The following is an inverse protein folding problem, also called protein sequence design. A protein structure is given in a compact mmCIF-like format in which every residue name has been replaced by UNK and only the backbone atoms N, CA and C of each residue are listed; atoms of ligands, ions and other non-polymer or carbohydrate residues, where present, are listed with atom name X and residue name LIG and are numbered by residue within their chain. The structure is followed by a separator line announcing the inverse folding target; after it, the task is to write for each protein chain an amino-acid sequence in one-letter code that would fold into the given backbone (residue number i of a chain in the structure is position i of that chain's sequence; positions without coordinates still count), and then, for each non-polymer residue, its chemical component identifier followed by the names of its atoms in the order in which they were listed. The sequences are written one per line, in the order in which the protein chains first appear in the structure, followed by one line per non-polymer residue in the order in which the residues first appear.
data_IF_206490280699
#
_entry.id   IF_206490280699
#
_cell.length_a   1.000
_cell.length_b   1.000
_cell.length_c   1.000
_cell.angle_alpha   90.00
_cell.angle_beta   90.00
_cell.angle_gamma   90.00
#
_symmetry.space_group_name_H-M   'P 1'
#
loop_
_entity.id
_entity.type
_entity.pdbx_description
1 polymer ?
#
# COMPACT_ATOMS: atom_id res chain seq x y z
N UNK A 1 -29.12 -10.83 13.78
CA UNK A 1 -28.71 -9.22 14.35
C UNK A 1 -29.88 -8.03 14.11
N UNK A 2 -30.37 -7.62 15.28
CA UNK A 2 -31.33 -6.79 15.38
C UNK A 2 -31.11 -5.51 14.85
N UNK A 3 -31.94 -4.83 13.89
CA UNK A 3 -32.52 -3.53 13.16
C UNK A 3 -31.50 -2.20 14.26
N UNK A 4 -31.36 -2.63 16.10
CA UNK A 4 -31.29 -1.81 17.09
C UNK A 4 -29.71 -1.40 17.15
N UNK A 5 -28.68 -2.29 16.53
CA UNK A 5 -27.59 -2.40 16.58
C UNK A 5 -26.72 -1.39 15.68
N UNK A 6 -27.52 -1.58 14.30
CA UNK A 6 -27.69 -0.71 13.10
C UNK A 6 -27.55 0.80 13.42
N UNK A 7 -28.68 1.16 14.29
CA UNK A 7 -28.89 2.32 14.63
C UNK A 7 -28.06 3.08 15.70
N UNK A 8 -28.23 2.42 16.45
CA UNK A 8 -26.62 2.43 17.59
C UNK A 8 -25.50 3.61 17.16
N UNK A 9 -25.19 2.52 15.64
CA UNK A 9 -23.55 2.30 14.99
C UNK A 9 -23.61 4.19 13.99
N UNK A 10 -24.80 4.21 13.14
CA UNK A 10 -25.51 5.67 13.19
C UNK A 10 -25.18 6.97 13.56
N UNK A 11 -25.56 6.54 14.95
CA UNK A 11 -25.70 7.40 15.45
C UNK A 11 -24.24 8.28 16.56
N UNK A 12 -23.52 7.06 16.35
CA UNK A 12 -22.04 7.46 17.02
C UNK A 12 -20.98 8.49 16.03
N UNK A 13 -20.93 8.31 14.54
CA UNK A 13 -20.50 9.05 13.34
C UNK A 13 -21.14 10.48 13.21
N UNK A 14 -20.45 11.25 13.92
CA UNK A 14 -20.42 12.46 13.91
C UNK A 14 -20.46 12.86 12.68
N UNK A 15 -21.06 13.99 12.01
CA UNK A 15 -21.19 14.36 10.59
C UNK A 15 -19.49 15.04 10.20
N UNK A 16 -19.55 14.59 9.24
CA UNK A 16 -17.88 14.80 8.95
C UNK A 16 -18.25 16.06 7.81
N UNK A 17 -17.81 17.68 8.76
CA UNK A 17 -17.69 18.91 8.25
C UNK A 17 -17.27 18.90 6.68
N UNK A 18 -16.15 18.12 6.16
CA UNK A 18 -15.99 17.85 4.41
C UNK A 18 -16.86 17.23 3.64
N UNK A 19 -17.96 16.42 4.29
CA UNK A 19 -19.31 15.95 3.19
C UNK A 19 -19.87 16.52 3.34
N UNK A 20 -20.67 17.88 4.26
CA UNK A 20 -21.26 18.56 4.02
C UNK A 20 -21.46 19.44 2.41
N UNK A 21 -22.23 19.10 1.85
CA UNK A 21 -21.96 20.44 0.40
C UNK A 21 -22.64 21.72 0.87
N UNK A 22 -21.83 22.72 0.40
CA UNK A 22 -21.74 23.71 0.82
C UNK A 22 -23.88 24.44 0.52
N UNK A 23 -24.57 24.56 0.97
CA UNK A 23 -26.17 25.15 1.39
C UNK A 23 -26.47 25.79 -0.35
N UNK A 24 -25.83 26.11 -0.80
CA UNK A 24 -26.20 26.65 -2.31
C UNK A 24 -26.31 25.80 -3.14
N UNK A 25 -25.95 24.35 -3.15
CA UNK A 25 -26.50 23.53 -3.94
C UNK A 25 -27.11 22.80 -3.71
N UNK A 26 -28.07 22.42 -2.72
CA UNK A 26 -29.31 22.18 -2.60
C UNK A 26 -30.11 22.53 -3.45
N UNK A 27 -30.65 22.19 -4.24
CA UNK A 27 -31.78 22.30 -5.54
C UNK A 27 -31.81 22.46 -7.08
N UNK A 28 -31.28 22.67 -7.52
CA UNK A 28 -31.02 22.80 -9.21
C UNK A 28 -30.38 21.46 -9.84
N UNK A 29 -31.42 20.48 -10.09
CA UNK A 29 -31.19 19.71 -11.23
C UNK A 29 -30.20 20.59 -12.46
N UNK A 30 -28.82 20.19 -12.57
CA UNK A 30 -28.20 20.90 -13.50
C UNK A 30 -28.83 20.29 -14.92
N UNK A 31 -29.57 21.23 -15.78
CA UNK A 31 -29.69 20.47 -17.14
C UNK A 31 -28.72 20.09 -17.99
N UNK A 32 -29.22 19.45 -19.11
CA UNK A 32 -28.01 18.87 -19.85
C UNK A 32 -27.50 20.16 -20.97
N UNK A 33 -27.78 21.61 -20.75
CA UNK A 33 -27.19 22.61 -21.25
C UNK A 33 -26.23 22.96 -20.24
N UNK A 34 -26.71 22.55 -18.95
CA UNK A 34 -25.38 23.68 -18.27
C UNK A 34 -24.48 22.95 -18.18
N UNK A 35 -24.87 21.45 -18.33
CA UNK A 35 -23.43 20.82 -18.30
C UNK A 35 -22.40 21.02 -19.76
N UNK A 36 -23.40 21.04 -20.61
CA UNK A 36 -22.34 20.97 -21.69
C UNK A 36 -21.72 22.57 -21.85
N UNK A 37 -22.19 23.61 -21.16
CA UNK A 37 -21.94 24.79 -20.88
C UNK A 37 -20.38 24.84 -20.08
N UNK A 38 -20.71 24.01 -18.92
CA UNK A 38 -19.47 23.95 -17.77
C UNK A 38 -18.24 23.18 -18.67
N UNK A 39 -18.69 21.57 -19.45
CA UNK A 39 -17.58 21.34 -20.09
C UNK A 39 -17.38 21.89 -21.34
N UNK A 40 -17.37 23.04 -21.70
CA UNK A 40 -16.97 23.60 -23.05
C UNK A 40 -16.03 25.36 -22.06
N UNK A 41 -16.43 25.57 -20.89
CA UNK A 41 -15.69 26.57 -20.23
C UNK A 41 -14.04 25.64 -19.27
N UNK A 42 -14.70 24.51 -18.86
CA UNK A 42 -13.66 23.38 -18.50
C UNK A 42 -12.51 23.31 -19.71
N UNK A 43 -13.07 23.36 -21.18
CA UNK A 43 -11.87 23.13 -22.37
C UNK A 43 -11.19 24.19 -22.51
N UNK A 44 -12.02 25.17 -22.64
CA UNK A 44 -10.78 26.90 -22.18
C UNK A 44 -9.81 27.28 -21.35
N UNK A 45 -10.34 26.31 -20.22
CA UNK A 45 -9.16 26.57 -18.69
C UNK A 45 -7.96 25.50 -18.81
N UNK A 46 -8.61 24.50 -19.52
CA UNK A 46 -7.58 23.38 -19.79
C UNK A 46 -6.32 23.55 -20.60
N UNK A 47 -6.87 24.12 -21.92
CA UNK A 47 -6.24 25.16 -22.90
C UNK A 47 -5.04 25.98 -22.32
N UNK A 48 -5.47 26.73 -21.54
CA UNK A 48 -4.91 27.41 -20.81
C UNK A 48 -3.57 27.47 -19.87
N UNK A 49 -3.65 25.85 -19.49
CA UNK A 49 -2.96 25.05 -18.36
C UNK A 49 -1.70 24.67 -19.19
N UNK A 50 -2.20 24.16 -19.93
CA UNK A 50 -1.50 23.47 -21.15
C UNK A 50 -0.01 24.10 -21.24
N UNK A 51 0.20 25.56 -21.46
CA UNK A 51 1.04 26.79 -22.07
C UNK A 51 1.80 26.73 -20.91
N UNK A 52 1.79 26.55 -19.72
CA UNK A 52 2.55 26.15 -18.37
C UNK A 52 3.55 25.61 -18.35
N UNK A 53 4.85 26.53 -18.82
CA UNK A 53 6.18 25.12 -18.93
C UNK A 53 6.63 25.35 -16.79
N UNK A 54 6.12 24.00 -16.44
CA UNK A 54 6.64 23.41 -15.23
C UNK A 54 5.75 22.98 -14.51
N UNK A 55 4.40 22.73 -14.81
CA UNK A 55 4.09 21.60 -13.70
C UNK A 55 3.29 20.51 -14.47
N UNK A 56 3.95 19.59 -13.88
CA UNK A 56 4.30 18.02 -13.89
C UNK A 56 3.36 17.86 -13.31
N UNK A 57 2.17 17.80 -13.28
CA UNK A 57 1.11 17.03 -12.15
C UNK A 57 1.40 15.02 -12.19
N UNK A 58 2.25 14.47 -12.86
CA UNK A 58 3.06 13.31 -12.59
C UNK A 58 3.25 12.81 -11.07
N UNK A 59 2.81 12.48 -10.70
CA UNK A 59 3.08 11.91 -9.04
C UNK A 59 4.66 11.45 -9.00
N UNK A 60 5.47 11.83 -9.24
CA UNK A 60 7.30 12.04 -8.68
C UNK A 60 7.28 12.17 -7.81
N UNK A 61 8.16 11.73 -6.84
CA UNK A 61 8.84 12.03 -5.96
C UNK A 61 10.24 11.93 -5.67
N UNK A 62 10.89 11.89 -4.61
CA UNK A 62 11.94 11.17 -3.61
C UNK A 62 11.32 10.39 -2.05
N UNK A 63 11.11 9.20 -2.09
CA UNK A 63 10.58 8.92 -1.41
C UNK A 63 11.92 7.82 -0.59
N UNK A 64 11.56 7.66 0.94
CA UNK A 64 12.46 6.96 1.25
C UNK A 64 12.46 5.47 1.28
N UNK A 65 11.41 4.94 0.97
CA UNK A 65 10.90 3.35 0.49
C UNK A 65 10.17 2.89 -0.37
N UNK A 66 10.14 2.11 -0.56
CA UNK A 66 8.40 0.85 -1.06
C UNK A 66 8.43 0.03 0.39
N UNK A 67 6.91 -0.41 0.35
CA UNK A 67 6.31 -1.33 1.28
C UNK A 67 6.20 -2.40 0.55
N UNK A 68 6.45 -3.64 0.57
CA UNK A 68 5.81 -4.53 0.56
C UNK A 68 5.10 -5.54 1.29
N UNK A 69 3.95 -6.10 1.86
CA UNK A 69 3.40 -5.96 2.95
C UNK A 69 2.15 -7.49 1.72
N UNK A 70 1.40 -8.31 2.98
CA UNK A 70 0.20 -9.05 3.05
C UNK A 70 -0.88 -8.19 2.71
N UNK A 71 -1.86 -8.56 1.95
CA UNK A 71 -3.43 -8.30 1.58
C UNK A 71 -4.42 -8.52 3.22
N UNK A 72 -3.85 -9.21 4.10
CA UNK A 72 -4.87 -9.65 5.49
C UNK A 72 -4.75 -8.45 6.25
N UNK A 73 -6.27 -8.15 6.25
CA UNK A 73 -6.67 -6.63 6.85
C UNK A 73 -6.07 -6.60 7.86
N UNK A 74 -6.15 -7.24 8.90
CA UNK A 74 -5.38 -6.92 10.51
C UNK A 74 -3.98 -6.49 10.72
N UNK A 75 -3.04 -6.30 9.21
CA UNK A 75 -1.95 -6.13 9.56
C UNK A 75 -2.19 -4.53 8.51
N UNK A 76 -3.02 -4.16 8.21
CA UNK A 76 -3.21 -2.81 7.03
C UNK A 76 -2.80 -1.23 8.35
N UNK A 77 -3.28 -1.30 9.49
CA UNK A 77 -3.25 -0.41 10.46
C UNK A 77 -1.83 -0.31 10.87
N UNK A 78 -1.59 -1.74 11.48
CA UNK A 78 -0.06 -2.40 11.87
C UNK A 78 0.95 -1.91 10.77
N UNK A 79 0.92 -2.23 9.84
CA UNK A 79 2.09 -1.98 8.68
C UNK A 79 2.06 -0.29 8.33
N UNK A 80 1.22 0.07 8.37
CA UNK A 80 1.62 1.63 8.65
C UNK A 80 2.09 2.26 9.55
N UNK A 81 1.58 2.03 11.35
CA UNK A 81 2.29 2.56 12.50
C UNK A 81 3.51 1.74 12.52
N UNK A 82 4.14 0.49 11.55
CA UNK A 82 5.52 0.24 11.66
C UNK A 82 6.70 1.05 10.34
N UNK A 83 5.82 1.65 9.57
CA UNK A 83 6.59 2.54 8.51
C UNK A 83 6.69 3.91 9.34
N UNK A 84 6.10 4.05 9.81
CA UNK A 84 5.59 5.72 10.60
C UNK A 84 7.27 5.79 11.71
N UNK A 85 7.16 4.56 12.48
CA UNK A 85 8.17 4.09 13.29
C UNK A 85 9.27 4.02 12.65
N UNK A 86 9.77 3.02 11.72
CA UNK A 86 10.95 3.06 10.89
C UNK A 86 11.39 4.40 10.35
N UNK A 87 10.50 5.02 9.71
CA UNK A 87 10.83 6.56 9.37
C UNK A 87 11.43 7.90 10.06
N UNK A 88 10.45 7.18 11.47
CA UNK A 88 10.64 8.55 12.31
C UNK A 88 9.81 9.61 11.78
N UNK A 89 8.94 9.76 11.26
CA UNK A 89 7.85 10.14 10.85
C UNK A 89 6.93 10.37 11.40
N UNK A 90 5.98 11.44 11.93
CA UNK A 90 4.48 11.38 12.05
C UNK A 90 3.62 11.01 11.07
N UNK A 91 1.93 10.72 11.42
CA UNK A 91 0.99 9.89 10.28
C UNK A 91 0.76 10.81 9.12
N UNK A 92 0.90 12.29 9.55
CA UNK A 92 0.51 13.22 8.24
C UNK A 92 1.33 13.31 7.26
N UNK A 93 2.65 13.04 7.77
CA UNK A 93 4.17 13.20 6.63
C UNK A 93 4.37 11.68 6.25
N UNK A 94 3.44 10.38 6.41
CA UNK A 94 3.61 9.14 6.13
C UNK A 94 3.09 9.31 4.58
N UNK A 95 2.13 9.70 3.99
CA UNK A 95 1.78 9.44 2.35
C UNK A 95 2.81 10.16 1.32
N UNK A 96 3.93 10.88 1.95
CA UNK A 96 5.02 11.81 1.19
C UNK A 96 6.58 10.76 1.29
N UNK A 97 6.46 9.54 2.41
CA UNK A 97 7.56 8.91 2.32
C UNK A 97 7.55 7.68 2.12
N UNK A 98 6.51 7.05 1.58
CA UNK A 98 6.63 5.46 0.82
C UNK A 98 5.62 4.99 0.16
N UNK A 99 6.14 4.25 -0.90
CA UNK A 99 4.69 3.65 -1.73
C UNK A 99 4.70 2.37 -1.28
N UNK A 100 3.44 1.92 -1.64
CA UNK A 100 3.11 0.55 -0.92
C UNK A 100 2.07 -0.22 -1.75
N UNK A 101 2.46 -1.45 -2.31
CA UNK A 101 2.31 -2.57 -2.56
C UNK A 101 1.98 -3.60 -1.61
N UNK A 102 0.37 -4.22 -1.73
CA UNK A 102 0.04 -5.46 -1.01
C UNK A 102 -0.67 -6.42 -2.00
N UNK A 103 -0.25 -7.58 -1.50
CA UNK A 103 -0.34 -8.55 -2.69
C UNK A 103 -0.26 -9.78 -1.08
N UNK A 104 -1.04 -11.03 -1.48
CA UNK A 104 -0.82 -12.54 -0.60
C UNK A 104 0.18 -12.80 -0.45
N UNK A 105 0.56 -12.57 1.31
CA UNK A 105 1.66 -13.13 1.33
C UNK A 105 2.95 -12.16 1.21
N UNK A 106 2.43 -11.59 0.53
CA UNK A 106 3.70 -10.38 0.62
C UNK A 106 4.47 -10.59 -0.23
N UNK A 107 5.77 -10.48 0.40
CA UNK A 107 7.55 -11.39 0.29
C UNK A 107 7.48 -12.43 -0.65
N UNK A 108 7.06 -13.08 0.13
CA UNK A 108 5.87 -14.73 -0.08
C UNK A 108 5.58 -14.63 -1.48
N UNK A 109 4.86 -13.96 -2.00
CA UNK A 109 3.78 -13.95 -3.13
C UNK A 109 4.70 -13.31 -4.14
N UNK A 110 6.15 -12.25 -4.13
CA UNK A 110 6.36 -12.29 -5.26
C UNK A 110 7.95 -12.85 -5.61
N UNK A 111 8.05 -14.15 -4.64
CA UNK A 111 9.43 -15.16 -4.62
C UNK A 111 8.88 -16.50 -4.73
N UNK A 112 7.80 -17.20 -4.22
CA UNK A 112 7.75 -18.55 -4.06
C UNK A 112 6.86 -18.71 -5.15
N UNK A 113 7.57 -20.36 -5.77
CA UNK A 113 7.37 -20.90 -7.15
C UNK A 113 5.75 -21.01 -7.01
N UNK A 114 4.68 -21.31 -6.07
CA UNK A 114 3.75 -21.63 -6.08
C UNK A 114 2.66 -20.19 -6.45
N UNK A 115 3.20 -18.88 -6.27
CA UNK A 115 2.84 -17.97 -6.99
C UNK A 115 3.57 -17.04 -8.38
N UNK A 116 4.11 -17.92 -8.93
CA UNK A 116 4.60 -17.48 -9.76
C UNK A 116 4.24 -16.72 -11.25
N UNK A 117 2.53 -16.86 -11.17
CA UNK A 117 1.98 -15.85 -12.05
C UNK A 117 2.20 -14.44 -11.34
N UNK A 118 2.23 -14.13 -10.44
CA UNK A 118 2.16 -12.97 -9.87
C UNK A 118 3.39 -12.39 -9.70
N UNK A 119 5.07 -13.47 -9.74
CA UNK A 119 6.49 -12.37 -9.74
C UNK A 119 6.29 -11.22 -10.72
N UNK A 120 5.97 -11.05 -11.61
CA UNK A 120 5.86 -10.17 -13.19
C UNK A 120 5.48 -9.13 -12.65
N UNK A 121 4.15 -9.41 -12.18
CA UNK A 121 3.27 -7.97 -11.76
C UNK A 121 4.27 -6.71 -10.64
N UNK A 122 5.02 -7.53 -9.68
CA UNK A 122 5.76 -6.95 -8.50
C UNK A 122 6.51 -6.64 -8.63
N UNK A 123 7.57 -7.05 -9.72
CA UNK A 123 9.15 -6.55 -10.22
C UNK A 123 8.74 -5.83 -11.15
N UNK A 124 7.58 -5.67 -11.75
CA UNK A 124 7.43 -4.40 -13.16
C UNK A 124 7.20 -3.05 -12.28
N UNK A 125 6.37 -3.06 -11.01
CA UNK A 125 5.64 -2.55 -10.23
C UNK A 125 6.96 -1.99 -9.50
N UNK A 126 7.62 -2.82 -8.90
CA UNK A 126 9.25 -1.95 -8.12
C UNK A 126 9.78 -1.26 -8.95
N UNK A 127 10.13 -1.38 -10.59
CA UNK A 127 10.68 -0.92 -11.59
C UNK A 127 10.35 0.21 -11.69
N UNK A 128 8.76 0.61 -11.33
CA UNK A 128 8.12 1.87 -11.87
C UNK A 128 8.30 2.78 -10.64
N UNK A 129 8.18 1.62 -9.68
CA UNK A 129 8.68 2.01 -8.01
C UNK A 129 9.85 3.45 -8.00
N UNK A 130 10.90 2.45 -8.64
CA UNK A 130 12.15 3.05 -8.65
C UNK A 130 12.25 4.28 -9.07
N UNK A 131 11.95 3.69 -10.89
CA UNK A 131 11.93 5.61 -11.32
C UNK A 131 11.10 6.30 -11.37
N UNK A 132 10.17 6.35 -10.43
CA UNK A 132 9.29 7.70 -10.75
C UNK A 132 9.28 8.01 -9.21
N UNK A 133 9.81 7.34 -8.28
CA UNK A 133 9.76 7.57 -6.34
C UNK A 133 11.06 7.45 -5.98
N UNK A 134 12.46 7.18 -7.17
CA UNK A 134 13.71 7.61 -6.42
C UNK A 134 13.66 6.11 -5.23
N UNK A 135 13.03 5.64 -4.80
CA UNK A 135 13.71 5.15 -3.39
C UNK A 135 14.70 4.42 -3.01
N UNK A 136 15.11 4.88 -1.98
CA UNK A 136 16.55 4.48 -1.33
C UNK A 136 16.64 3.17 -0.78
N UNK A 137 15.10 2.17 -0.27
CA UNK A 137 14.97 1.05 0.34
C UNK A 137 13.82 0.44 -0.34
N UNK A 138 14.21 -1.12 -0.10
CA UNK A 138 12.93 -1.68 0.00
C UNK A 138 12.59 -2.22 1.31
N UNK A 139 11.47 -2.24 1.76
CA UNK A 139 10.70 -2.71 2.79
C UNK A 139 10.00 -4.35 2.74
N UNK A 140 10.12 -5.52 3.17
CA UNK A 140 9.69 -6.38 2.68
C UNK A 140 9.09 -7.47 4.26
N UNK A 141 7.62 -6.87 4.28
CA UNK A 141 6.99 -7.51 5.56
C UNK A 141 6.16 -8.83 5.26
N UNK A 142 6.32 -10.02 6.00
CA UNK A 142 5.59 -10.64 5.79
C UNK A 142 4.96 -10.71 7.60
N UNK A 143 3.86 -11.70 8.03
CA UNK A 143 3.26 -11.64 9.39
C UNK A 143 3.32 -12.94 9.58
N UNK A 144 2.78 -13.71 11.01
CA UNK A 144 2.64 -14.70 11.56
C UNK A 144 0.80 -15.14 11.17
N UNK A 145 0.77 -16.44 11.10
CA UNK A 145 -0.78 -17.04 10.96
C UNK A 145 -0.89 -16.30 9.58
N UNK A 146 -0.14 -16.26 8.39
CA UNK A 146 -0.13 -16.18 7.01
C UNK A 146 -0.70 -17.38 6.33
N UNK A 147 -2.06 -16.70 5.66
CA UNK A 147 -2.83 -17.86 4.59
C UNK A 147 -2.08 -18.27 3.55
N UNK A 148 -1.33 -17.30 3.16
CA UNK A 148 -0.40 -17.18 2.08
C UNK A 148 0.88 -18.25 1.91
N UNK A 149 1.47 -18.08 3.40
CA UNK A 149 2.43 -18.96 3.63
C UNK A 149 2.21 -20.02 3.45
N UNK A 150 0.89 -20.61 4.52
CA UNK A 150 0.27 -21.92 4.51
C UNK A 150 0.10 -22.76 3.10
N UNK A 151 -0.43 -22.16 2.40
CA UNK A 151 -0.80 -22.45 0.62
C UNK A 151 0.83 -22.36 0.32
N UNK A 152 1.83 -21.51 0.23
CA UNK A 152 3.26 -21.87 -0.15
C UNK A 152 3.79 -22.79 0.37
N UNK A 153 4.03 -23.08 1.76
CA UNK A 153 4.50 -23.62 2.30
C UNK A 153 3.88 -25.44 2.39
N UNK A 154 2.76 -25.48 2.51
CA UNK A 154 1.91 -26.48 3.51
C UNK A 154 1.49 -26.51 5.20
N UNK A 155 0.49 -27.10 5.32
CA UNK A 155 0.28 -27.00 7.05
C UNK A 155 1.48 -26.85 8.00
N UNK A 156 2.47 -28.34 7.70
CA UNK A 156 3.32 -28.79 8.44
C UNK A 156 4.89 -28.10 8.73
N UNK A 157 4.86 -27.04 7.80
CA UNK A 157 6.05 -26.02 7.77
C UNK A 157 5.55 -25.06 8.46
N UNK A 158 4.25 -24.85 8.54
CA UNK A 158 3.93 -23.28 9.25
C UNK A 158 3.00 -23.69 11.12
N UNK A 159 3.36 -24.82 10.81
CA UNK A 159 2.40 -25.55 12.39
C UNK A 159 3.16 -25.30 13.69
N UNK A 160 4.43 -24.92 14.08
CA UNK A 160 5.08 -24.47 15.03
C UNK A 160 5.27 -22.78 14.71
N UNK A 161 5.99 -22.00 15.53
CA UNK A 161 5.94 -20.73 15.66
C UNK A 161 7.84 -21.24 15.37
N UNK A 162 8.59 -21.83 15.19
CA UNK A 162 10.03 -22.38 15.13
C UNK A 162 9.86 -22.28 13.31
N UNK A 163 8.79 -23.62 12.78
CA UNK A 163 8.45 -23.80 11.53
C UNK A 163 8.12 -22.74 10.33
N UNK A 164 7.50 -22.11 11.01
CA UNK A 164 6.55 -20.79 10.51
C UNK A 164 7.93 -20.12 10.50
N UNK A 165 9.09 -19.06 11.17
CA UNK A 165 9.80 -18.27 11.19
C UNK A 165 10.42 -19.22 10.32
N UNK A 166 11.20 -20.66 10.13
CA UNK A 166 12.06 -20.74 9.07
C UNK A 166 11.90 -20.73 7.44
N UNK A 167 10.29 -20.71 7.79
CA UNK A 167 9.41 -20.89 5.95
C UNK A 167 9.76 -19.26 5.75
N UNK A 168 9.33 -18.81 6.64
CA UNK A 168 9.32 -17.09 6.42
C UNK A 168 10.75 -16.75 5.84
N UNK A 169 11.89 -17.13 6.62
CA UNK A 169 13.06 -16.37 6.73
C UNK A 169 13.96 -16.86 5.40
N UNK A 170 13.49 -17.98 4.97
CA UNK A 170 13.74 -18.51 3.27
C UNK A 170 13.01 -18.08 2.20
N UNK A 171 11.66 -17.28 2.60
CA UNK A 171 11.13 -16.63 1.33
C UNK A 171 11.97 -15.21 1.65
N UNK A 172 11.99 -14.66 2.46
CA UNK A 172 12.62 -13.54 2.87
C UNK A 172 13.94 -13.43 2.26
N UNK A 173 14.93 -14.19 2.21
CA UNK A 173 16.20 -14.25 1.94
C UNK A 173 16.51 -14.50 0.54
N UNK A 174 15.27 -14.83 -0.17
CA UNK A 174 15.64 -14.66 -1.83
C UNK A 174 14.65 -14.16 -2.10
N UNK A 175 13.29 -13.03 -1.66
CA UNK A 175 13.14 -11.90 -1.73
C UNK A 175 14.25 -10.52 -1.32
N UNK A 176 14.97 -10.71 -0.93
CA UNK A 176 16.35 -9.82 -0.35
C UNK A 176 17.10 -10.05 -1.88
N UNK A 177 17.76 -11.19 -2.49
CA UNK A 177 18.76 -11.98 -3.10
C UNK A 177 18.07 -11.08 -4.64
N UNK A 178 17.08 -11.15 -4.31
CA UNK A 178 16.11 -10.89 -5.99
C UNK A 178 16.41 -9.65 -6.20
N UNK A 179 15.71 -8.36 -5.17
CA UNK A 179 16.00 -7.05 -4.96
C UNK A 179 17.59 -6.56 -5.10
N UNK A 180 18.08 -7.44 -4.55
CA UNK A 180 19.89 -7.32 -4.52
C UNK A 180 20.21 -7.45 -6.10
N UNK A 181 19.74 -8.48 -6.88
CA UNK A 181 20.23 -8.67 -8.08
C UNK A 181 20.07 -7.40 -9.36
N UNK A 182 18.41 -7.01 -8.81
CA UNK A 182 17.44 -6.13 -9.89
C UNK A 182 18.35 -4.64 -9.55
N UNK A 183 18.16 -4.41 -8.59
CA UNK A 183 18.99 -3.43 -7.81
C UNK A 183 19.54 -3.03 -6.64
N UNK A 184 21.07 -2.64 -7.27
CA UNK A 184 21.78 -3.23 -6.01
C UNK A 184 22.50 -2.49 -5.12
N UNK A 185 21.77 -1.39 -5.22
CA UNK A 185 21.52 0.31 -4.95
C UNK A 185 20.88 0.37 -3.82
N UNK A 186 19.84 -0.28 -3.74
CA UNK A 186 18.62 -0.55 -2.86
C UNK A 186 19.08 -1.16 -1.87
N UNK A 187 19.00 -0.27 -0.65
CA UNK A 187 18.78 -1.04 0.98
C UNK A 187 17.60 -1.76 0.74
N UNK A 188 17.74 -3.12 1.69
CA UNK A 188 16.47 -3.82 1.95
C UNK A 188 16.32 -4.12 3.33
N UNK A 189 15.57 -3.92 4.08
CA UNK A 189 14.75 -4.12 5.13
C UNK A 189 13.70 -5.44 4.99
N UNK A 190 13.59 -6.60 5.96
CA UNK A 190 12.96 -7.98 5.77
C UNK A 190 12.65 -8.11 7.07
N UNK A 191 11.30 -8.89 7.20
CA UNK A 191 11.01 -9.02 8.53
C UNK A 191 9.79 -9.84 8.87
N UNK A 192 9.34 -10.14 9.96
CA UNK A 192 8.43 -10.94 10.17
C UNK A 192 7.31 -10.19 11.15
N UNK A 193 5.91 -9.98 10.91
CA UNK A 193 5.25 -9.06 11.75
C UNK A 193 4.56 -9.86 13.18
N UNK A 194 4.54 -9.59 13.82
CA UNK A 194 3.33 -10.85 14.72
C UNK A 194 2.30 -10.03 15.15
N UNK A 195 1.30 -10.71 15.30
CA UNK A 195 -0.37 -10.15 15.78
C UNK A 195 -0.21 -9.12 16.20
N UNK A 196 0.69 -8.58 17.31
CA UNK A 196 0.83 -7.79 18.17
C UNK A 196 1.64 -6.05 17.68
N UNK A 197 1.52 -6.39 16.22
CA UNK A 197 2.44 -5.56 15.02
C UNK A 197 3.75 -5.32 15.39
N UNK A 198 4.96 -6.26 16.41
CA UNK A 198 5.54 -5.60 16.47
C UNK A 198 6.62 -6.89 15.21
N UNK A 199 7.71 -6.36 14.89
CA UNK A 199 8.59 -7.22 13.63
C UNK A 199 10.09 -7.58 14.17
N UNK A 200 10.07 -8.86 14.31
CA UNK A 200 11.30 -9.48 13.86
C UNK A 200 12.22 -9.34 12.96
N UNK A 201 13.03 -8.50 12.71
CA UNK A 201 14.26 -8.66 11.33
C UNK A 201 14.43 -9.85 11.43
N UNK A 202 14.72 -10.07 10.18
CA UNK A 202 15.43 -11.01 9.70
C UNK A 202 16.44 -10.90 8.19
N UNK A 203 17.59 -11.07 8.48
CA UNK A 203 18.94 -11.33 7.40
C UNK A 203 19.70 -10.10 7.82
#
# INVERSE_FOLDING_TARGET
MSETVFKSIANRLAPCTCCTPPEKLRGQAMGRRDFLNWGAASAMATGLALASPGMSWAGGGNYESTLINCIDPRFTTLSWQYMGLLQGVSRDKLEDNYSHFVMAGGPIGAVHPKFEAWHKTYWDNLDVTVSLHHIKRVVGITHRDCGAAKLAFGDAKVATREAETEAHAEALAEFRKQVNKRHPKLGVITGIMGLDGRVDLVG
#
